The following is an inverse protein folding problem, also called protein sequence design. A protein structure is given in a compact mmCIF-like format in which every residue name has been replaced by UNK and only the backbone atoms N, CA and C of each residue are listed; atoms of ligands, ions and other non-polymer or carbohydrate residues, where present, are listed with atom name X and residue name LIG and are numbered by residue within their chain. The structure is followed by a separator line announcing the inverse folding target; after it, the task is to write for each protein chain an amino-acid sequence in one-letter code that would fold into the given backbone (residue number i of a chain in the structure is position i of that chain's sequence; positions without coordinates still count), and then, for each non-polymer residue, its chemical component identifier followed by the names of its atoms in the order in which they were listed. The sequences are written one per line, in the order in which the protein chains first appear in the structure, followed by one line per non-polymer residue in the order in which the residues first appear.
data_IF_232206480546
#
_entry.id   IF_232206480546
#
_cell.length_a   1.000
_cell.length_b   1.000
_cell.length_c   1.000
_cell.angle_alpha   90.00
_cell.angle_beta   90.00
_cell.angle_gamma   90.00
#
_symmetry.space_group_name_H-M   'P 1'
#
loop_
_entity.id
_entity.type
_entity.pdbx_description
1 polymer ?
#
# COMPACT_ATOMS: atom_id res chain seq x y z
N UNK A 1 -29.83 5.24 -94.59
CA UNK A 1 -29.47 5.40 -93.46
C UNK A 1 -29.99 4.83 -92.48
N UNK A 2 -29.66 3.68 -92.13
CA UNK A 2 -30.43 2.82 -91.12
C UNK A 2 -29.89 2.98 -89.22
N UNK A 3 -31.04 3.33 -88.42
CA UNK A 3 -31.19 3.36 -87.40
C UNK A 3 -31.26 2.47 -86.39
N UNK A 4 -30.50 1.80 -85.55
CA UNK A 4 -30.69 0.99 -84.85
C UNK A 4 -30.84 1.07 -83.57
N UNK A 5 -31.92 0.17 -82.66
CA UNK A 5 -32.69 0.71 -81.71
C UNK A 5 -32.02 -0.47 -80.97
N UNK A 6 -31.49 -0.21 -79.93
CA UNK A 6 -30.75 -1.17 -78.49
C UNK A 6 -31.96 -0.86 -77.53
N UNK A 7 -32.44 -1.87 -77.29
CA UNK A 7 -33.22 -1.97 -76.12
C UNK A 7 -32.21 -2.76 -74.78
N UNK A 8 -32.17 -1.94 -74.36
CA UNK A 8 -31.94 -2.62 -72.35
C UNK A 8 -32.31 -3.41 -71.43
N UNK A 9 -32.42 -4.27 -71.59
CA UNK A 9 -33.33 -5.00 -70.41
C UNK A 9 -32.71 -4.63 -68.98
N UNK A 10 -33.05 -3.68 -67.91
CA UNK A 10 -32.30 -3.51 -66.73
C UNK A 10 -33.31 -5.12 -66.09
N UNK A 11 -32.30 -5.95 -65.61
CA UNK A 11 -32.55 -7.23 -64.49
C UNK A 11 -32.35 -6.52 -63.39
N UNK A 12 -32.89 -6.23 -62.29
CA UNK A 12 -33.27 -6.15 -60.89
C UNK A 12 -33.02 -7.37 -60.35
N UNK A 13 -31.98 -7.43 -59.21
CA UNK A 13 -31.34 -8.42 -58.67
C UNK A 13 -31.86 -7.67 -57.06
N UNK A 14 -32.63 -8.24 -56.40
CA UNK A 14 -32.88 -8.32 -55.16
C UNK A 14 -31.59 -8.88 -54.45
N UNK A 15 -30.90 -7.98 -54.17
CA UNK A 15 -29.67 -8.90 -52.86
C UNK A 15 -30.63 -8.37 -51.87
N UNK A 16 -31.03 -9.59 -51.11
CA UNK A 16 -31.05 -9.66 -49.55
C UNK A 16 -30.16 -9.63 -48.87
N UNK A 17 -29.78 -8.29 -48.04
CA UNK A 17 -28.79 -7.85 -47.20
C UNK A 17 -29.33 -8.44 -46.22
N UNK A 18 -27.99 -9.63 -45.56
CA UNK A 18 -28.30 -10.32 -44.20
C UNK A 18 -27.56 -8.96 -43.20
N UNK A 19 -28.31 -8.54 -42.54
CA UNK A 19 -28.19 -7.51 -41.48
C UNK A 19 -27.18 -8.31 -40.53
N UNK A 20 -26.12 -8.95 -40.43
CA UNK A 20 -25.08 -9.10 -39.83
C UNK A 20 -24.84 -7.70 -39.03
N UNK A 21 -25.54 -8.08 -37.80
CA UNK A 21 -25.04 -7.61 -36.58
C UNK A 21 -23.77 -7.39 -36.20
N UNK A 22 -23.39 -6.42 -36.11
CA UNK A 22 -21.68 -6.42 -35.86
C UNK A 22 -21.04 -7.15 -34.42
N UNK A 23 -20.40 -7.97 -35.00
CA UNK A 23 -19.80 -8.34 -33.25
C UNK A 23 -19.72 -7.66 -32.27
N UNK A 24 -19.89 -7.67 -30.84
CA UNK A 24 -19.98 -7.14 -29.87
C UNK A 24 -18.56 -6.78 -29.70
N UNK A 25 -18.28 -5.10 -29.53
CA UNK A 25 -16.82 -4.83 -29.84
C UNK A 25 -16.26 -4.87 -28.20
N UNK A 26 -15.80 -5.91 -28.27
CA UNK A 26 -14.79 -6.11 -26.74
C UNK A 26 -14.72 -4.68 -26.33
N UNK A 27 -15.47 -4.35 -25.35
CA UNK A 27 -15.11 -2.78 -24.62
C UNK A 27 -13.78 -3.25 -23.70
N UNK A 28 -12.49 -2.79 -24.73
CA UNK A 28 -11.35 -3.02 -24.07
C UNK A 28 -11.46 -2.04 -22.64
N UNK A 29 -10.57 -2.93 -21.47
CA UNK A 29 -10.18 -2.74 -20.35
C UNK A 29 -10.09 -1.71 -19.54
N UNK A 30 -10.53 -1.15 -18.60
CA UNK A 30 -10.04 0.18 -17.69
C UNK A 30 -9.08 0.20 -17.21
N UNK A 31 -8.54 1.38 -17.67
CA UNK A 31 -6.76 1.44 -18.01
C UNK A 31 -7.08 2.20 -16.00
N UNK A 32 -6.13 1.87 -15.12
CA UNK A 32 -5.70 2.53 -13.52
C UNK A 32 -4.20 1.93 -13.90
N UNK A 33 -3.42 3.17 -13.14
CA UNK A 33 -2.23 2.76 -12.38
C UNK A 33 -2.26 3.30 -10.63
N UNK A 34 -1.87 2.09 -10.27
CA UNK A 34 -2.03 2.62 -8.80
C UNK A 34 -0.02 2.37 -8.18
N UNK A 35 0.16 3.32 -8.01
CA UNK A 35 1.45 3.81 -7.42
C UNK A 35 1.56 3.40 -5.90
N UNK A 36 2.48 2.81 -5.84
CA UNK A 36 3.51 2.01 -4.14
C UNK A 36 4.15 2.96 -3.37
N UNK A 37 4.10 3.30 -2.25
CA UNK A 37 5.15 4.05 -1.40
C UNK A 37 6.73 3.35 -1.43
N UNK A 38 6.64 2.28 -1.45
CA UNK A 38 8.63 1.78 -1.38
C UNK A 38 8.58 0.62 -2.96
N UNK A 39 9.79 0.17 -2.79
CA UNK A 39 9.68 -0.67 -4.01
C UNK A 39 9.20 -2.05 -3.99
N UNK A 40 8.83 -3.02 -4.88
CA UNK A 40 8.19 -4.19 -4.59
C UNK A 40 8.72 -5.44 -3.73
N UNK A 41 7.86 -5.60 -2.90
CA UNK A 41 8.43 -6.44 -1.64
C UNK A 41 7.03 -6.96 -0.78
N UNK A 42 6.87 -7.79 -0.31
CA UNK A 42 6.16 -8.49 0.92
C UNK A 42 4.95 -7.48 1.10
N UNK A 43 5.16 -6.33 1.68
CA UNK A 43 4.09 -4.97 2.11
C UNK A 43 3.12 -5.07 0.56
N UNK A 44 3.57 -5.26 -0.25
CA UNK A 44 2.64 -4.99 -1.70
C UNK A 44 2.00 -6.21 -2.56
N UNK A 45 2.24 -7.57 -1.52
CA UNK A 45 2.02 -9.00 -2.06
C UNK A 45 0.68 -8.86 -2.35
N UNK A 46 -0.45 -8.46 -1.66
CA UNK A 46 -1.78 -8.63 -1.93
C UNK A 46 -2.03 -7.72 -3.08
N UNK A 47 -1.71 -6.57 -4.04
CA UNK A 47 -1.88 -5.77 -4.77
C UNK A 47 -0.92 -6.43 -6.18
N UNK A 48 0.03 -7.22 -5.84
CA UNK A 48 0.37 -7.88 -6.94
C UNK A 48 0.25 -8.97 -6.85
N UNK A 49 -0.67 -9.81 -6.16
CA UNK A 49 -1.81 -11.17 -6.36
C UNK A 49 -2.83 -10.87 -7.22
N UNK A 50 -3.23 -9.59 -6.80
CA UNK A 50 -4.62 -8.66 -7.50
C UNK A 50 -4.01 -9.30 -8.78
N UNK A 51 -2.96 -8.48 -9.51
CA UNK A 51 -2.52 -8.52 -10.61
C UNK A 51 -2.04 -9.81 -11.35
N UNK A 52 -1.65 -10.64 -10.91
CA UNK A 52 -0.99 -11.76 -11.63
C UNK A 52 -2.15 -13.14 -11.46
N UNK A 53 -2.92 -12.94 -10.62
CA UNK A 53 -4.22 -13.75 -10.45
C UNK A 53 -5.47 -13.53 -11.75
N UNK A 54 -5.15 -12.10 -11.20
CA UNK A 54 -6.59 -11.56 -12.71
C UNK A 54 -7.36 -11.22 -11.86
N UNK A 55 -7.72 -10.46 -10.79
CA UNK A 55 -8.32 -10.10 -9.90
C UNK A 55 -8.87 -8.85 -10.10
N UNK A 56 -8.61 -8.13 -11.12
CA UNK A 56 -8.49 -6.61 -11.35
C UNK A 56 -8.94 -6.81 -13.21
N UNK A 57 -8.03 -8.00 -13.57
CA UNK A 57 -9.02 -8.15 -14.64
C UNK A 57 -10.25 -8.83 -14.95
N UNK A 58 -10.79 -9.48 -14.01
CA UNK A 58 -11.72 -9.86 -13.91
C UNK A 58 -13.22 -8.98 -13.97
N UNK A 59 -12.67 -8.09 -12.92
CA UNK A 59 -13.34 -6.64 -13.01
C UNK A 59 -13.28 -5.34 -13.95
N UNK A 60 -12.57 -5.94 -15.39
CA UNK A 60 -12.56 -4.96 -16.60
C UNK A 60 -11.83 -3.76 -16.30
N UNK A 61 -10.91 -4.07 -15.07
CA UNK A 61 -9.48 -3.11 -14.97
C UNK A 61 -8.28 -3.73 -15.33
N UNK A 62 -7.14 -2.65 -16.18
CA UNK A 62 -5.92 -2.92 -16.41
C UNK A 62 -5.41 -2.53 -15.76
N UNK A 63 -4.79 -2.86 -14.58
CA UNK A 63 -4.01 -1.95 -13.64
C UNK A 63 -2.00 -2.01 -13.66
N UNK A 64 -1.73 -1.12 -14.18
CA UNK A 64 -0.22 -1.08 -13.51
C UNK A 64 -0.09 -0.48 -12.37
N UNK A 65 0.60 -1.76 -12.03
CA UNK A 65 1.18 -1.46 -10.80
C UNK A 65 2.91 -0.75 -10.70
N UNK A 66 3.22 0.49 -10.13
CA UNK A 66 3.89 1.28 -10.14
C UNK A 66 4.89 1.44 -8.93
N UNK A 67 5.97 0.57 -9.05
CA UNK A 67 6.98 0.87 -8.04
C UNK A 67 7.28 1.86 -7.05
N UNK A 68 7.88 1.69 -5.54
CA UNK A 68 7.93 3.19 -5.43
C UNK A 68 9.29 3.09 -5.07
N UNK A 69 9.67 3.97 -3.45
CA UNK A 69 11.29 3.55 -2.87
C UNK A 69 11.46 4.75 -2.09
N UNK A 70 12.38 5.14 -1.28
CA UNK A 70 12.37 6.38 -0.58
C UNK A 70 12.02 7.81 -1.31
N UNK A 71 11.57 8.75 -0.73
CA UNK A 71 10.76 9.64 -1.24
C UNK A 71 9.59 9.35 -2.48
N UNK A 72 9.06 8.30 -2.53
CA UNK A 72 8.32 8.49 -3.87
C UNK A 72 7.23 8.80 -3.34
N UNK A 73 6.69 9.98 -4.50
CA UNK A 73 5.86 11.39 -4.08
C UNK A 73 3.87 10.69 -4.24
N UNK A 74 3.90 9.80 -3.95
CA UNK A 74 2.53 8.82 -3.81
C UNK A 74 1.37 10.10 -4.23
N UNK A 75 1.24 10.94 -2.67
CA UNK A 75 0.43 11.68 -2.29
C UNK A 75 0.45 12.92 -3.55
N UNK A 76 1.67 13.14 -3.75
CA UNK A 76 1.72 14.33 -4.89
C UNK A 76 1.07 13.67 -6.19
N UNK A 77 1.46 12.76 -6.69
CA UNK A 77 1.15 11.87 -8.51
C UNK A 77 -0.68 11.69 -7.74
N UNK A 78 -1.19 10.94 -6.96
CA UNK A 78 -2.56 11.18 -7.02
C UNK A 78 -3.36 12.60 -7.02
N UNK A 79 -2.70 13.44 -5.99
CA UNK A 79 -3.75 14.59 -5.64
C UNK A 79 -3.58 15.27 -7.20
N UNK A 80 -2.68 15.46 -8.11
CA UNK A 80 -2.26 15.93 -9.18
C UNK A 80 -2.93 15.54 -10.26
N UNK A 81 -3.25 13.88 -10.28
CA UNK A 81 -4.05 12.97 -11.16
C UNK A 81 -3.06 12.08 -12.20
N UNK A 82 -2.07 12.21 -11.33
CA UNK A 82 -0.54 11.51 -12.84
C UNK A 82 -1.06 10.38 -12.30
N UNK A 83 -1.69 9.63 -11.54
CA UNK A 83 -2.02 8.34 -11.13
C UNK A 83 -3.17 8.48 -10.41
N UNK A 84 -4.05 7.52 -10.76
CA UNK A 84 -5.68 7.45 -10.32
C UNK A 84 -5.81 6.82 -9.05
N UNK A 85 -4.87 6.01 -8.67
CA UNK A 85 -4.75 5.50 -6.98
C UNK A 85 -3.54 5.51 -6.53
N UNK A 86 -3.17 5.36 -5.37
CA UNK A 86 -1.80 5.17 -4.61
C UNK A 86 -1.95 4.40 -3.51
N UNK A 87 -0.60 3.58 -2.58
CA UNK A 87 -0.57 3.23 -1.84
C UNK A 87 0.16 3.89 -0.57
N UNK A 88 -0.26 4.56 0.49
CA UNK A 88 0.91 5.12 1.32
C UNK A 88 0.48 4.49 2.96
N UNK A 89 0.85 5.22 3.99
CA UNK A 89 -0.21 5.14 5.25
C UNK A 89 -0.83 6.51 6.01
N UNK A 90 -1.26 5.86 6.63
CA UNK A 90 -2.88 6.41 7.26
C UNK A 90 -2.21 8.04 7.62
N UNK A 91 -1.31 8.15 8.64
CA UNK A 91 -0.67 9.06 9.40
C UNK A 91 -0.20 10.15 7.72
N UNK A 92 0.41 9.97 6.70
CA UNK A 92 0.85 10.33 5.93
C UNK A 92 -0.25 10.98 4.86
N UNK A 93 -1.42 10.60 4.97
CA UNK A 93 -3.28 10.97 4.41
C UNK A 93 -3.34 11.74 5.82
N UNK A 94 -3.64 11.69 6.67
CA UNK A 94 -4.05 13.29 7.56
C UNK A 94 -2.91 14.35 7.20
N UNK A 95 -1.89 13.74 7.91
CA UNK A 95 -0.59 14.78 6.77
C UNK A 95 -0.71 15.97 6.04
N UNK A 96 -1.49 14.79 4.69
CA UNK A 96 -1.53 15.65 3.27
C UNK A 96 -3.03 16.44 3.66
N UNK A 97 -3.96 15.72 4.19
CA UNK A 97 -4.88 16.75 4.31
C UNK A 97 -5.17 17.67 5.31
N UNK A 98 -4.40 17.69 6.06
CA UNK A 98 -3.95 18.68 7.22
C UNK A 98 -3.12 20.02 6.02
N UNK A 99 -2.83 19.27 4.56
CA UNK A 99 -2.11 20.55 3.68
C UNK A 99 -3.08 20.61 2.56
N UNK A 100 -4.28 20.16 2.86
CA UNK A 100 -5.61 20.26 1.79
C UNK A 100 -5.43 19.85 0.25
N UNK A 101 -4.69 18.40 0.84
CA UNK A 101 -4.70 17.53 -0.50
C UNK A 101 -5.90 16.87 -0.56
N UNK A 102 -6.83 16.50 -1.14
CA UNK A 102 -7.97 15.99 -1.67
C UNK A 102 -8.01 14.94 -1.75
N UNK A 103 -7.02 13.64 -0.58
CA UNK A 103 -6.97 12.32 -0.90
C UNK A 103 -7.50 11.66 0.18
N UNK A 104 -8.50 10.73 0.19
CA UNK A 104 -9.21 9.41 0.74
C UNK A 104 -8.57 8.34 0.56
N UNK A 105 -8.58 7.52 2.34
CA UNK A 105 -8.13 6.23 2.04
C UNK A 105 -9.48 5.23 1.81
N UNK A 106 -9.22 4.11 1.15
CA UNK A 106 -10.42 3.31 0.61
C UNK A 106 -10.31 1.92 1.01
N UNK A 107 -9.46 1.66 1.70
CA UNK A 107 -9.11 0.12 2.17
C UNK A 107 -7.63 0.57 3.27
N UNK A 108 -7.67 -0.29 3.95
CA UNK A 108 -6.13 -0.55 5.23
C UNK A 108 -5.73 -2.08 5.03
N UNK A 109 -5.07 -2.97 4.69
CA UNK A 109 -4.47 -4.57 4.69
C UNK A 109 -4.14 -4.35 5.93
N UNK A 110 -3.18 -3.80 6.34
CA UNK A 110 -2.75 -3.75 7.71
C UNK A 110 -2.76 -3.15 8.80
N UNK A 111 -3.89 -4.29 9.55
CA UNK A 111 -4.61 -3.91 11.06
C UNK A 111 -3.30 -2.89 12.28
N UNK A 112 -2.34 -4.18 12.19
CA UNK A 112 -1.07 -3.91 12.94
C UNK A 112 -0.17 -3.22 12.14
N UNK A 113 0.41 -1.83 12.49
CA UNK A 113 1.44 -1.74 11.77
C UNK A 113 3.02 -2.14 11.91
N UNK A 114 3.51 -2.69 10.42
CA UNK A 114 4.87 -3.25 11.05
C UNK A 114 6.00 -2.92 11.11
N UNK A 115 5.59 -1.46 11.55
CA UNK A 115 7.16 -0.86 12.14
C UNK A 115 7.50 -1.06 13.13
N UNK A 116 8.64 -1.23 13.47
CA UNK A 116 9.58 -1.93 14.89
C UNK A 116 10.86 -0.56 14.58
N UNK A 117 11.30 -0.85 15.81
CA UNK A 117 12.54 -0.44 16.23
C UNK A 117 13.33 -2.28 16.78
N UNK A 118 14.29 -1.98 15.79
CA UNK A 118 15.56 -2.98 16.01
C UNK A 118 16.56 -3.15 17.36
N UNK A 119 16.18 -3.92 17.63
CA UNK A 119 17.35 -3.54 18.89
C UNK A 119 18.36 -4.96 19.16
N UNK A 120 19.43 -5.08 19.59
CA UNK A 120 20.57 -6.55 19.90
C UNK A 120 19.78 -7.15 20.58
N UNK A 121 19.30 -8.40 20.54
CA UNK A 121 18.76 -9.06 22.06
C UNK A 121 19.55 -9.24 23.14
N UNK A 122 21.43 -8.81 22.96
CA UNK A 122 22.23 -8.74 24.17
C UNK A 122 22.14 -7.17 24.56
N UNK A 123 21.57 -6.24 24.27
CA UNK A 123 21.24 -4.75 24.81
C UNK A 123 20.27 -5.03 25.96
N UNK A 124 19.44 -6.14 26.09
CA UNK A 124 18.30 -6.05 26.88
C UNK A 124 17.39 -5.60 27.13
N UNK A 125 17.59 -4.76 26.30
CA UNK A 125 15.78 -3.72 25.48
C UNK A 125 14.97 -4.56 25.20
N UNK A 126 13.74 -4.76 25.83
CA UNK A 126 12.72 -5.87 25.98
C UNK A 126 11.22 -4.74 25.33
N UNK A 127 11.54 -3.12 25.60
CA UNK A 127 10.41 -2.64 25.22
C UNK A 127 10.84 -1.08 24.68
N UNK A 128 10.29 -0.31 23.96
CA UNK A 128 10.77 0.52 23.09
C UNK A 128 11.20 1.90 24.44
N UNK A 129 10.56 2.35 25.81
CA UNK A 129 10.32 3.07 26.56
C UNK A 129 11.67 2.23 27.31
N UNK A 130 12.69 2.04 26.90
CA UNK A 130 13.82 1.49 27.62
C UNK A 130 14.62 1.66 26.50
N UNK A 131 14.50 2.32 25.64
CA UNK A 131 15.66 2.79 24.58
C UNK A 131 16.33 4.16 25.46
N UNK A 132 17.84 3.48 25.67
CA UNK A 132 18.73 4.90 26.20
C UNK A 132 19.79 4.80 26.24
N UNK A 133 20.89 5.75 25.97
CA UNK A 133 22.35 5.81 25.77
C UNK A 133 23.03 4.57 24.53
N UNK A 134 21.87 4.57 23.19
CA UNK A 134 22.12 4.36 22.28
C UNK A 134 22.56 4.65 21.07
N UNK A 135 22.89 4.62 19.94
CA UNK A 135 22.74 5.15 18.48
C UNK A 135 21.49 4.15 17.84
N UNK A 136 20.69 5.26 17.59
CA UNK A 136 19.29 5.00 16.72
C UNK A 136 18.97 5.90 15.77
N UNK A 137 18.86 4.44 14.42
CA UNK A 137 18.81 4.89 13.33
C UNK A 137 17.11 5.42 12.80
N UNK A 138 17.10 5.93 12.58
CA UNK A 138 15.55 6.47 11.66
C UNK A 138 15.86 7.48 11.08
N UNK A 139 14.82 7.58 10.27
CA UNK A 139 14.26 8.39 9.24
C UNK A 139 13.34 9.99 9.96
N UNK A 140 13.76 10.91 10.14
CA UNK A 140 13.25 12.05 10.97
C UNK A 140 12.04 12.57 10.48
N UNK A 141 11.26 12.26 9.13
CA UNK A 141 10.14 13.50 8.22
C UNK A 141 8.67 12.23 9.28
N UNK A 142 9.10 10.66 8.73
CA UNK A 142 7.39 9.74 9.26
C UNK A 142 7.08 10.59 10.76
N UNK A 143 6.10 10.48 10.89
CA UNK A 143 5.01 10.97 11.99
C UNK A 143 5.42 9.63 13.36
N UNK A 144 5.92 8.76 13.26
CA UNK A 144 6.33 7.70 14.21
C UNK A 144 7.37 8.30 15.19
N UNK A 145 8.83 8.58 13.77
CA UNK A 145 9.80 9.15 14.35
C UNK A 145 9.48 10.78 15.47
N UNK A 146 8.10 11.58 15.19
CA UNK A 146 7.95 13.06 16.31
C UNK A 146 7.41 12.20 17.32
N UNK A 147 6.12 11.42 16.98
CA UNK A 147 5.92 10.55 17.98
C UNK A 147 6.58 9.79 19.37
N UNK A 148 7.39 9.37 18.81
CA UNK A 148 8.59 8.96 19.59
C UNK A 148 9.14 9.72 20.21
N UNK A 149 9.67 10.87 20.07
CA UNK A 149 10.73 12.03 20.46
C UNK A 149 9.80 12.69 21.60
N UNK A 150 8.23 12.85 20.63
CA UNK A 150 7.38 13.43 22.03
C UNK A 150 7.33 12.60 22.92
N UNK A 151 6.95 11.51 23.20
CA UNK A 151 6.46 10.38 24.33
C UNK A 151 7.34 10.19 25.02
N UNK A 152 8.95 10.09 24.76
CA UNK A 152 9.69 8.97 25.35
C UNK A 152 10.82 10.32 25.59
N UNK A 153 11.91 10.64 26.61
CA UNK A 153 12.56 11.19 26.49
C UNK A 153 14.03 11.13 25.78
N UNK A 154 14.11 9.79 25.55
CA UNK A 154 15.18 9.27 25.00
C UNK A 154 16.97 9.81 25.27
N UNK A 155 16.68 9.25 26.65
CA UNK A 155 17.91 9.93 27.44
C UNK A 155 19.03 8.99 26.85
N UNK A 156 20.14 10.04 26.38
CA UNK A 156 21.53 9.63 25.92
C UNK A 156 21.65 9.01 24.16
N UNK A 157 20.51 8.89 24.05
CA UNK A 157 20.26 8.45 22.53
C UNK A 157 20.67 9.32 21.47
N UNK A 158 21.37 9.23 20.79
CA UNK A 158 22.66 9.99 19.63
C UNK A 158 21.51 8.88 18.24
N UNK A 159 20.36 9.98 17.50
CA UNK A 159 20.19 9.83 16.48
C UNK A 159 20.40 9.82 15.74
N UNK A 160 20.41 9.45 14.45
CA UNK A 160 21.35 9.21 13.10
C UNK A 160 19.96 9.20 11.69
N UNK A 161 20.57 9.69 10.71
CA UNK A 161 19.38 8.78 9.80
C UNK A 161 19.57 7.31 9.42
N UNK A 162 18.62 7.16 9.21
CA UNK A 162 18.31 5.65 8.65
C UNK A 162 19.24 5.08 7.46
N UNK A 163 19.89 4.04 7.82
CA UNK A 163 20.98 3.53 6.49
C UNK A 163 20.90 2.95 5.02
N UNK A 164 19.53 2.65 5.34
CA UNK A 164 18.80 1.91 4.25
C UNK A 164 19.28 0.26 4.31
N UNK A 165 19.93 -0.56 5.20
CA UNK A 165 20.76 -1.37 5.22
C UNK A 165 21.24 -1.60 6.88
N UNK A 166 21.34 -3.18 7.49
CA UNK A 166 21.31 -3.35 8.74
C UNK A 166 22.95 -3.95 9.14
N UNK A 167 23.99 -3.32 8.08
CA UNK A 167 25.61 -3.51 8.46
C UNK A 167 25.78 -2.90 9.67
N UNK A 168 24.98 -1.53 9.78
CA UNK A 168 25.83 -1.07 11.21
C UNK A 168 24.89 -1.68 12.20
N UNK A 169 24.05 -2.51 12.54
CA UNK A 169 23.39 -3.19 13.49
C UNK A 169 24.26 -4.28 13.89
N UNK A 170 24.74 -4.85 12.65
CA UNK A 170 25.58 -6.30 12.52
C UNK A 170 26.37 -5.83 13.45
N UNK A 171 27.31 -4.43 13.37
CA UNK A 171 28.94 -4.00 13.56
C UNK A 171 28.90 -3.57 14.74
N UNK A 172 27.17 -3.33 15.60
CA UNK A 172 28.04 -2.54 16.93
C UNK A 172 26.09 -2.95 17.63
N UNK A 173 26.73 -3.78 18.92
CA UNK A 173 25.06 -4.16 19.78
C UNK A 173 24.35 -3.07 20.05
N UNK A 174 25.17 -1.81 20.51
CA UNK A 174 24.35 -0.31 20.88
C UNK A 174 23.88 0.35 19.77
N UNK A 175 23.77 -0.23 18.78
CA UNK A 175 23.12 0.37 17.49
C UNK A 175 21.71 0.30 17.36
N UNK A 176 20.62 0.59 17.59
CA UNK A 176 19.21 0.36 16.96
C UNK A 176 19.03 1.21 15.54
N UNK A 177 18.05 0.33 15.04
CA UNK A 177 17.38 1.15 13.85
C UNK A 177 15.40 0.71 13.58
N UNK A 178 15.24 2.05 12.79
CA UNK A 178 13.87 1.51 12.31
C UNK A 178 13.82 -0.33 11.36
N UNK A 179 12.51 -0.30 11.14
CA UNK A 179 12.70 -1.25 10.22
C UNK A 179 11.14 -1.85 9.82
N UNK A 180 10.76 -2.96 9.74
CA UNK A 180 9.76 -3.52 9.16
C UNK A 180 9.88 -4.84 10.15
N UNK A 181 8.96 -5.17 10.66
CA UNK A 181 8.97 -6.89 11.18
C UNK A 181 9.28 -8.11 10.17
N UNK A 182 9.07 -7.70 8.59
CA UNK A 182 8.96 -8.43 8.03
C UNK A 182 10.21 -8.19 7.16
N UNK A 183 11.30 -7.63 7.50
CA UNK A 183 12.33 -7.40 6.53
C UNK A 183 13.98 -7.22 7.38
N UNK A 184 13.64 -5.88 7.84
CA UNK A 184 15.29 -6.06 8.70
C UNK A 184 15.60 -7.08 9.35
N UNK A 185 14.59 -7.29 10.23
CA UNK A 185 15.13 -8.36 11.37
C UNK A 185 15.37 -9.44 10.46
N UNK A 186 14.43 -9.83 9.38
CA UNK A 186 15.20 -11.40 8.86
C UNK A 186 16.39 -11.07 8.10
N UNK A 187 16.90 -9.59 7.69
CA UNK A 187 17.94 -9.76 6.83
C UNK A 187 19.13 -9.84 7.71
N UNK A 188 18.87 -8.91 9.12
CA UNK A 188 19.81 -9.26 10.34
C UNK A 188 20.30 -10.60 10.58
N UNK A 189 18.93 -11.54 10.75
CA UNK A 189 19.44 -12.96 11.25
C UNK A 189 20.22 -13.87 10.33
N UNK A 190 19.92 -13.81 9.14
CA UNK A 190 20.62 -14.19 7.88
C UNK A 190 22.04 -14.10 7.93
N UNK A 191 22.61 -12.75 8.16
CA UNK A 191 23.71 -12.55 8.45
C UNK A 191 23.86 -12.37 9.61
N UNK A 192 23.83 -13.44 10.67
CA UNK A 192 24.28 -13.76 11.94
C UNK A 192 24.39 -12.38 12.78
N UNK A 193 23.14 -12.24 12.66
CA UNK A 193 22.92 -10.94 14.04
C UNK A 193 21.78 -11.44 14.92
N UNK A 194 21.79 -10.71 15.71
CA UNK A 194 20.60 -11.60 16.83
C UNK A 194 19.21 -10.63 17.05
N UNK A 195 18.79 -9.61 16.20
CA UNK A 195 17.68 -8.75 16.04
C UNK A 195 16.25 -9.38 16.93
N UNK A 196 15.81 -8.10 17.91
CA UNK A 196 14.88 -8.03 18.77
C UNK A 196 13.52 -7.06 17.95
N UNK A 197 12.92 -7.33 17.38
CA UNK A 197 11.78 -6.50 17.01
C UNK A 197 10.88 -5.67 18.00
N UNK A 198 10.81 -4.25 18.15
CA UNK A 198 10.25 -3.60 19.01
C UNK A 198 9.17 -2.69 18.23
N UNK A 199 7.71 -3.46 18.33
CA UNK A 199 6.78 -2.88 17.27
C UNK A 199 6.24 -1.66 17.76
N UNK A 200 6.43 -0.39 16.72
CA UNK A 200 5.55 0.83 17.18
C UNK A 200 4.14 0.87 17.53
N UNK A 201 3.22 0.09 17.46
CA UNK A 201 2.09 -0.11 17.70
C UNK A 201 1.80 -0.52 18.87
N UNK A 202 3.00 -1.60 19.70
CA UNK A 202 3.00 -1.80 21.36
C UNK A 202 2.52 -0.28 22.03
N UNK A 203 3.69 0.27 21.37
CA UNK A 203 3.48 1.67 22.05
C UNK A 203 2.30 3.00 22.31
N UNK A 204 1.23 2.25 21.26
CA UNK A 204 -0.18 2.88 21.06
C UNK A 204 0.07 3.32 19.73
N UNK A 205 1.17 3.53 18.92
CA UNK A 205 1.12 4.71 17.70
C UNK A 205 0.91 3.42 16.89
N UNK A 206 -0.43 3.14 16.11
CA UNK A 206 -0.62 2.16 15.23
C UNK A 206 -1.32 2.70 14.07
N UNK A 207 -0.55 3.13 12.91
CA UNK A 207 -1.41 3.87 11.67
C UNK A 207 -2.09 2.65 11.18
N UNK A 208 -3.13 2.79 10.57
CA UNK A 208 -3.11 1.33 9.30
C UNK A 208 -2.12 2.07 8.13
N UNK A 209 -1.20 1.06 7.53
CA UNK A 209 -0.01 0.75 6.83
C UNK A 209 -0.78 0.15 5.49
N UNK A 210 -0.45 0.77 4.23
CA UNK A 210 -0.44 0.32 3.43
C UNK A 210 -1.60 0.83 2.21
N UNK A 211 -2.59 1.74 2.81
CA UNK A 211 -3.42 1.98 2.59
C UNK A 211 -3.73 2.49 1.25
N UNK A 212 -4.65 1.83 0.15
CA UNK A 212 -5.32 2.54 -0.67
C UNK A 212 -5.65 3.74 -0.80
N UNK A 213 -5.39 4.96 -1.77
CA UNK A 213 -5.65 6.16 -1.65
C UNK A 213 -6.43 6.49 -2.98
N UNK A 214 -7.17 7.66 -3.48
CA UNK A 214 -7.88 8.18 -4.74
C UNK A 214 -7.83 9.42 -4.46
N UNK A 215 -8.44 10.22 -4.95
CA UNK A 215 -8.75 11.93 -4.99
C UNK A 215 -10.42 11.90 -4.50
N UNK A 216 -11.15 13.07 -3.86
CA UNK A 216 -12.24 13.13 -3.82
C UNK A 216 -13.06 12.69 -4.94
N UNK A 217 -12.25 13.61 -6.23
CA UNK A 217 -12.96 13.61 -7.52
C UNK A 217 -12.90 12.63 -8.46
N UNK A 218 -11.80 11.21 -7.91
CA UNK A 218 -12.04 10.27 -8.56
C UNK A 218 -12.70 9.32 -8.07
N UNK A 219 -13.36 9.46 -6.56
CA UNK A 219 -14.54 8.68 -6.29
C UNK A 219 -15.53 8.86 -6.52
N UNK A 220 -15.69 10.61 -6.63
CA UNK A 220 -17.20 11.09 -6.98
C UNK A 220 -17.73 10.57 -8.69
N UNK A 221 -16.63 10.58 -9.18
CA UNK A 221 -16.59 10.67 -10.84
C UNK A 221 -16.80 9.49 -11.54
N UNK A 222 -15.90 8.35 -10.14
CA UNK A 222 -15.25 7.06 -10.99
C UNK A 222 -15.74 5.80 -10.07
N UNK A 223 -16.45 5.86 -9.31
CA UNK A 223 -17.42 4.96 -7.90
C UNK A 223 -17.49 3.89 -8.02
N UNK A 224 -17.74 3.26 -9.61
CA UNK A 224 -17.64 1.83 -9.85
C UNK A 224 -16.36 1.23 -10.10
N UNK A 225 -15.33 2.21 -10.79
CA UNK A 225 -14.00 1.81 -11.19
C UNK A 225 -13.29 1.40 -9.67
N UNK A 226 -13.55 2.57 -8.91
CA UNK A 226 -13.01 2.69 -6.91
C UNK A 226 -13.66 1.46 -6.72
N UNK A 227 -14.80 1.03 -6.59
CA UNK A 227 -15.19 -0.60 -6.01
C UNK A 227 -13.89 -1.53 -6.39
N UNK A 228 -14.43 -1.78 -7.67
CA UNK A 228 -13.51 -2.58 -8.72
C UNK A 228 -12.11 -2.99 -8.19
N UNK A 229 -11.72 -1.58 -7.87
CA UNK A 229 -10.12 -1.80 -7.39
C UNK A 229 -9.85 -2.40 -6.44
N UNK A 230 -10.94 -1.61 -5.18
CA UNK A 230 -10.64 -2.01 -3.66
C UNK A 230 -11.36 -3.60 -3.65
N UNK A 231 -12.39 -4.15 -3.97
CA UNK A 231 -12.65 -5.08 -3.78
C UNK A 231 -11.93 -6.31 -4.39
N UNK A 232 -11.20 -6.19 -5.76
CA UNK A 232 -9.78 -6.81 -6.40
C UNK A 232 -8.75 -7.04 -5.61
N UNK A 233 -8.34 -5.63 -4.69
CA UNK A 233 -7.40 -5.78 -3.76
C UNK A 233 -7.87 -6.29 -2.76
N UNK A 234 -8.56 -6.74 -2.07
CA UNK A 234 -8.99 -7.29 -1.00
C UNK A 234 -8.38 -9.01 -1.35
N UNK A 235 -9.67 -9.20 -2.50
CA UNK A 235 -9.28 -10.90 -2.59
C UNK A 235 -7.90 -10.98 -3.32
N UNK A 236 -6.73 -10.16 -3.65
CA UNK A 236 -5.54 -10.27 -3.80
C UNK A 236 -4.55 -10.12 -2.49
N UNK A 237 -5.27 -10.27 -1.55
CA UNK A 237 -4.14 -9.89 -0.18
C UNK A 237 -4.65 -11.06 0.29
N UNK A 238 -6.57 -11.94 -0.05
CA UNK A 238 -6.38 -12.80 0.97
C UNK A 238 -5.89 -14.11 0.02
N UNK A 239 -5.65 -14.18 -0.89
CA UNK A 239 -5.14 -14.96 -1.74
C UNK A 239 -3.63 -14.91 -1.35
N UNK A 240 -2.98 -14.00 -1.29
CA UNK A 240 -1.54 -13.88 -1.19
C UNK A 240 -0.99 -14.27 0.31
N UNK A 241 -1.82 -14.04 1.27
CA UNK A 241 -2.00 -14.82 2.47
C UNK A 241 -1.97 -16.07 3.09
N UNK A 242 -2.65 -16.57 1.88
CA UNK A 242 -3.25 -17.94 1.45
C UNK A 242 -1.83 -18.54 0.76
N UNK A 243 -1.84 -18.50 -0.16
CA UNK A 243 -0.46 -19.14 -1.13
C UNK A 243 -0.02 -17.84 -2.20
N UNK A 244 0.89 -17.76 -1.37
CA UNK A 244 1.96 -16.28 -1.84
C UNK A 244 2.69 -16.24 -2.78
N UNK A 245 3.05 -18.08 -3.09
CA UNK A 245 4.28 -18.28 -3.91
C UNK A 245 4.51 -18.07 -4.87
N UNK A 246 3.28 -17.36 -6.20
CA UNK A 246 3.53 -17.34 -7.44
C UNK A 246 3.49 -15.43 -7.23
N UNK A 247 3.04 -15.25 -6.41
CA UNK A 247 2.97 -13.84 -6.46
C UNK A 247 4.50 -13.68 -5.58
N UNK A 248 4.99 -14.38 -5.03
CA UNK A 248 6.66 -13.78 -4.24
C UNK A 248 7.75 -14.15 -5.83
N UNK A 249 7.58 -14.81 -6.56
CA UNK A 249 8.29 -14.91 -7.70
C UNK A 249 7.84 -13.75 -8.65
N UNK A 250 6.56 -13.53 -9.11
CA UNK A 250 7.03 -12.45 -9.67
C UNK A 250 7.34 -11.10 -8.52
N UNK A 251 7.50 -10.66 -7.42
CA UNK A 251 7.97 -9.76 -6.84
C UNK A 251 9.56 -9.68 -6.87
N UNK A 252 10.23 -11.00 -6.92
CA UNK A 252 11.48 -10.94 -7.03
C UNK A 252 12.06 -10.87 -8.34
N UNK A 253 11.16 -10.77 -9.47
CA UNK A 253 11.27 -10.58 -10.71
C UNK A 253 11.20 -9.22 -11.16
N UNK A 254 10.49 -8.39 -10.41
CA UNK A 254 10.47 -6.98 -10.13
C UNK A 254 11.52 -6.61 -9.28
N UNK A 255 11.92 -7.22 -8.22
CA UNK A 255 12.81 -6.29 -7.53
C UNK A 255 13.77 -7.63 -6.78
N UNK A 256 14.71 -7.99 -7.51
CA UNK A 256 15.90 -9.25 -6.95
C UNK A 256 16.82 -9.05 -5.76
N UNK A 257 16.64 -8.07 -5.41
CA UNK A 257 17.16 -7.90 -3.90
C UNK A 257 15.97 -8.44 -3.04
N UNK A 258 14.98 -8.12 -3.65
CA UNK A 258 14.04 -9.13 -2.61
C UNK A 258 14.39 -10.92 -2.89
N UNK A 259 14.71 -11.55 -2.13
CA UNK A 259 15.21 -13.19 -1.75
C UNK A 259 13.25 -13.67 -1.97
N UNK A 260 13.46 -15.01 -2.53
CA UNK A 260 12.11 -15.47 -2.29
C UNK A 260 11.99 -16.02 -1.02
N UNK A 261 13.42 -16.09 0.48
CA UNK A 261 13.17 -16.35 1.61
C UNK A 261 12.30 -15.38 2.49
N UNK A 262 13.43 -14.46 1.94
CA UNK A 262 12.77 -12.86 3.11
C UNK A 262 11.05 -12.61 2.37
N UNK A 263 10.57 -13.10 1.12
CA UNK A 263 8.99 -12.78 0.45
C UNK A 263 8.51 -13.38 1.02
N UNK A 264 8.76 -14.83 1.33
CA UNK A 264 8.46 -16.22 1.80
C UNK A 264 7.67 -15.71 3.49
N UNK A 265 9.19 -15.63 4.08
CA UNK A 265 8.86 -14.72 5.58
C UNK A 265 7.87 -13.46 5.77
N UNK A 266 8.04 -12.82 4.30
CA UNK A 266 6.74 -11.60 4.74
C UNK A 266 5.64 -11.86 4.32
N UNK A 267 5.10 -12.95 4.06
CA UNK A 267 3.73 -13.77 4.04
C UNK A 267 3.64 -13.50 5.25
N UNK A 268 4.10 -14.64 6.21
CA UNK A 268 3.62 -15.41 7.31
C UNK A 268 3.51 -13.96 8.40
N UNK A 269 4.55 -13.54 8.45
CA UNK A 269 4.78 -11.77 8.91
C UNK A 269 3.25 -11.30 8.92
N UNK A 270 3.41 -11.18 7.83
CA UNK A 270 2.03 -9.99 7.28
C UNK A 270 0.74 -10.96 7.55
N UNK A 271 0.51 -11.90 7.67
CA UNK A 271 -0.76 -12.64 7.76
C UNK A 271 -1.02 -12.20 9.50
N UNK A 272 -0.49 -12.08 10.51
CA UNK A 272 -0.55 -11.75 11.99
C UNK A 272 -0.70 -10.32 12.16
N UNK A 273 -0.41 -9.35 11.18
CA UNK A 273 -0.50 -7.88 10.68
C UNK A 273 -1.90 -7.84 10.18
N UNK A 274 -2.17 -8.36 9.37
CA UNK A 274 -3.08 -8.22 8.45
C UNK A 274 -4.37 -8.65 9.13
N UNK A 275 -4.53 -10.36 9.45
CA UNK A 275 -5.75 -10.96 9.97
C UNK A 275 -5.78 -10.70 11.73
N UNK A 276 -6.10 -9.38 11.75
CA UNK A 276 -6.41 -9.30 13.54
C UNK A 276 -7.66 -9.80 13.32
N UNK A 277 -8.19 -10.11 14.83
CA UNK A 277 -9.62 -10.32 15.36
C UNK A 277 -10.51 -8.74 14.41
N UNK A 278 -9.90 -7.76 14.27
CA UNK A 278 -10.90 -6.96 13.54
C UNK A 278 -11.09 -7.20 11.90
N UNK A 279 -10.08 -7.25 11.58
CA UNK A 279 -10.48 -7.89 10.26
C UNK A 279 -11.23 -9.37 10.08
N UNK A 280 -10.62 -10.27 10.94
CA UNK A 280 -11.67 -11.31 11.41
C UNK A 280 -13.24 -11.06 11.30
N UNK A 281 -13.68 -10.11 11.76
CA UNK A 281 -14.63 -10.00 11.90
C UNK A 281 -15.47 -8.83 11.03
N UNK A 282 -14.73 -7.82 10.06
CA UNK A 282 -15.26 -6.53 9.71
C UNK A 282 -15.13 -6.61 8.25
N UNK A 283 -14.29 -7.81 8.19
CA UNK A 283 -13.50 -7.69 6.69
C UNK A 283 -12.15 -7.19 6.36
N UNK A 284 -11.14 -7.77 5.78
CA UNK A 284 -10.13 -7.43 5.30
C UNK A 284 -10.17 -5.82 4.66
N UNK A 285 -9.16 -5.09 4.91
CA UNK A 285 -9.18 -3.78 4.69
C UNK A 285 -10.22 -2.12 5.46
N UNK A 286 -10.81 -3.35 6.71
CA UNK A 286 -11.44 -2.50 7.06
C UNK A 286 -10.58 -1.06 7.95
N UNK A 287 -11.42 -0.13 8.29
CA UNK A 287 -11.27 0.33 8.83
C UNK A 287 -12.32 1.70 9.94
N UNK A 288 -11.69 2.20 11.09
CA UNK A 288 -12.86 3.00 12.12
C UNK A 288 -12.73 4.24 12.72
N UNK A 289 -13.64 4.92 12.03
CA UNK A 289 -13.71 6.23 13.27
C UNK A 289 -12.68 6.54 14.43
N UNK A 290 -12.99 5.35 14.82
CA UNK A 290 -12.48 5.34 16.40
C UNK A 290 -10.48 5.52 16.38
N UNK A 291 -10.36 4.80 15.61
CA UNK A 291 -8.53 4.63 14.79
C UNK A 291 -8.36 6.07 14.50
N UNK A 292 -8.86 6.12 13.66
CA UNK A 292 -8.28 7.02 12.66
C UNK A 292 -8.78 8.49 13.38
N UNK A 293 -9.43 8.80 14.89
CA UNK A 293 -9.43 9.97 15.51
C UNK A 293 -8.61 9.87 16.26
N UNK A 294 -7.77 8.75 16.70
CA UNK A 294 -6.88 8.31 17.87
C UNK A 294 -5.89 8.53 17.12
N UNK A 295 -5.21 8.44 16.23
CA UNK A 295 -4.50 8.81 14.96
C UNK A 295 -4.40 10.46 15.00
N UNK A 296 -4.76 11.04 14.73
CA UNK A 296 -5.52 12.01 14.87
C UNK A 296 -4.77 12.87 16.11
N UNK A 297 -5.85 12.97 16.72
CA UNK A 297 -5.06 13.09 18.31
C UNK A 297 -3.68 12.99 18.66
N UNK A 298 -2.85 11.99 18.30
CA UNK A 298 -1.67 11.71 18.48
C UNK A 298 -1.08 12.18 17.27
N UNK A 299 -1.45 12.79 16.23
CA UNK A 299 -0.22 13.41 15.69
C UNK A 299 -0.63 15.01 15.94
N UNK A 300 -1.77 15.49 16.56
CA UNK A 300 -1.62 16.65 17.00
C UNK A 300 -0.78 16.95 18.34
N UNK A 301 -1.16 16.12 19.18
CA UNK A 301 0.05 16.15 20.64
C UNK A 301 1.39 16.07 20.55
N UNK A 302 1.87 15.19 19.01
CA UNK A 302 3.33 15.16 18.73
C UNK A 302 3.88 17.17 17.90
N UNK A 303 2.66 17.75 17.82
CA UNK A 303 3.01 18.66 16.68
C UNK A 303 2.77 18.72 15.81
N UNK A 304 2.66 17.67 14.81
CA UNK A 304 2.70 17.26 13.57
C UNK A 304 1.70 18.09 12.18
N UNK A 305 0.24 17.87 12.83
CA UNK A 305 -0.81 18.64 12.56
C UNK A 305 -1.53 19.62 13.87
N UNK A 306 -2.43 20.48 13.37
CA UNK A 306 -2.95 21.25 13.92
C UNK A 306 -4.80 20.64 14.17
N UNK A 307 -5.13 20.98 14.99
CA UNK A 307 -6.16 20.40 15.84
C UNK A 307 -7.77 20.42 15.03
N UNK A 308 -7.59 21.66 14.06
CA UNK A 308 -8.98 21.74 13.20
C UNK A 308 -8.33 21.13 12.08
N UNK A 309 -9.80 20.88 11.49
CA UNK A 309 -9.99 19.68 9.99
C UNK A 309 -10.20 18.33 10.81
N UNK A 310 -10.00 18.01 11.76
CA UNK A 310 -10.35 16.41 12.45
C UNK A 310 -10.20 15.41 11.32
N UNK A 311 -10.59 14.30 11.22
CA UNK A 311 -10.84 13.39 10.08
C UNK A 311 -11.66 12.56 9.10
N UNK A 312 -12.33 13.96 9.06
CA UNK A 312 -13.71 14.05 8.23
C UNK A 312 -13.09 14.15 7.10
N UNK A 313 -13.58 13.27 6.09
CA UNK A 313 -13.23 13.03 4.84
C UNK A 313 -11.86 12.38 4.71
N UNK A 314 -11.12 11.76 5.61
CA UNK A 314 -9.60 10.97 5.57
C UNK A 314 -10.07 9.83 4.94
N UNK A 315 -11.22 9.23 4.97
CA UNK A 315 -11.10 7.95 4.93
C UNK A 315 -12.35 7.66 4.45
N UNK A 316 -12.90 6.84 3.21
CA UNK A 316 -14.15 6.15 3.01
C UNK A 316 -14.27 4.45 3.24
N UNK A 317 -14.90 3.93 3.56
CA UNK A 317 -14.99 2.57 3.52
C UNK A 317 -16.68 1.94 2.85
N UNK A 318 -17.24 2.60 2.36
CA UNK A 318 -18.42 2.42 1.09
C UNK A 318 -18.36 1.32 0.16
N UNK A 319 -16.73 1.24 -0.05
CA UNK A 319 -16.35 0.43 -1.43
C UNK A 319 -16.05 -1.21 -0.68
N UNK A 320 -15.62 -0.95 1.05
CA UNK A 320 -15.46 -2.35 0.94
C UNK A 320 -16.74 -3.41 1.15
N UNK A 321 -16.68 -4.55 1.54
CA UNK A 321 -17.23 -5.79 1.62
C UNK A 321 -18.26 -5.85 2.53
#
# INVERSE_FOLDING_TARGET
MRLYCYLFCALLLFACGQNETPPPTEQGKTRVRLALNWFPEAEHGGFYAAHIHGYYAKRNLEVEILGGGPDAPVIQRVSTGAVEFGVTNADDVLYARAQQAPVVALMAPYQINPRCIMVDESSGIERIDQISNITLAMSQRPAFSHYLRWKYPLEGVNIVPYPGNVSQFLANPNFAQQGYVFSEPFVARQQGGDPRALLVSDIGFNPYASVIIATEETIAQRADIVRALVEASIEGWEHYLRDGQETNQYINSLNPEMGLDILAYGVEESAALVLDPVASEKGLGHMSSARWNELHKQMVEAGLIKAEGGVEGAFDTQFLR
#
